data_IF_216005526304
#
_entry.id   IF_216005526304
#
_cell.length_a   1.000
_cell.length_b   1.000
_cell.length_c   1.000
_cell.angle_alpha   90.00
_cell.angle_beta   90.00
_cell.angle_gamma   90.00
#
_symmetry.space_group_name_H-M   'P 1'
#
loop_
_entity.id
_entity.type
_entity.pdbx_description
1 polymer ?
#
# COMPACT_ATOMS: atom_id res chain seq x y z
N UNK A 1 11.82 -12.30 8.43
CA UNK A 1 10.74 -11.13 9.00
C UNK A 1 10.74 -10.31 7.54
N UNK A 2 9.91 -9.89 7.10
CA UNK A 2 9.47 -9.05 6.20
C UNK A 2 9.07 -8.05 7.12
N UNK A 3 9.43 -6.94 7.29
CA UNK A 3 8.50 -5.82 8.08
C UNK A 3 7.34 -5.60 7.40
N UNK A 4 5.94 -5.22 7.45
CA UNK A 4 5.04 -4.52 6.92
C UNK A 4 5.29 -3.10 7.05
N UNK A 5 4.27 -2.09 6.18
CA UNK A 5 4.26 -0.91 6.60
C UNK A 5 3.12 -0.48 6.52
N UNK A 6 2.06 -0.22 7.23
CA UNK A 6 1.22 0.28 7.57
C UNK A 6 0.61 1.90 7.47
N UNK A 7 -0.03 2.35 7.10
CA UNK A 7 -0.09 3.97 6.47
C UNK A 7 -1.61 4.34 7.72
N UNK A 8 -2.34 3.93 7.55
CA UNK A 8 -3.99 3.41 8.51
C UNK A 8 -4.60 2.57 8.64
N UNK A 9 -6.10 2.52 8.60
CA UNK A 9 -7.22 1.43 8.30
C UNK A 9 -7.77 1.79 6.88
N UNK A 10 -8.05 0.90 6.44
CA UNK A 10 -8.88 0.68 5.17
C UNK A 10 -10.12 1.59 5.14
N UNK A 11 -10.48 2.83 4.52
CA UNK A 11 -11.62 3.37 4.82
C UNK A 11 -12.69 2.70 3.43
N UNK A 12 -12.52 2.21 3.05
CA UNK A 12 -13.31 0.72 1.76
C UNK A 12 -13.88 -0.24 3.01
N UNK A 13 -13.13 -1.41 3.29
CA UNK A 13 -14.05 -2.19 4.64
C UNK A 13 -14.07 -1.93 5.75
N UNK A 14 -13.53 -1.13 6.25
CA UNK A 14 -13.65 -0.71 7.99
C UNK A 14 -12.61 -1.77 8.46
N UNK A 15 -12.13 -2.60 7.83
CA UNK A 15 -11.39 -4.10 8.58
C UNK A 15 -9.96 -4.00 8.65
N UNK A 16 -9.68 -3.88 7.55
CA UNK A 16 -8.20 -4.55 6.71
C UNK A 16 -6.79 -2.87 7.06
N UNK A 17 -6.01 -2.95 7.46
CA UNK A 17 -5.00 -2.34 7.19
C UNK A 17 -4.33 -1.53 5.59
N UNK A 18 -4.34 -0.73 5.66
CA UNK A 18 -3.75 0.15 4.35
C UNK A 18 -2.10 -0.22 4.70
N UNK A 19 -1.60 -0.97 3.82
CA UNK A 19 -0.29 -1.46 3.81
C UNK A 19 0.40 -0.93 2.13
N UNK A 20 1.87 -0.60 2.26
CA UNK A 20 2.64 -0.19 1.81
C UNK A 20 3.30 -1.86 0.72
N UNK A 21 3.32 -2.22 -0.68
CA UNK A 21 3.40 -3.35 -0.59
C UNK A 21 4.14 -2.84 -2.19
N UNK A 22 5.41 -3.91 -2.78
CA UNK A 22 5.60 -4.05 -3.78
C UNK A 22 5.61 -4.80 -5.04
N UNK A 23 4.42 -4.61 -6.07
CA UNK A 23 4.10 -5.80 -7.27
C UNK A 23 5.63 -6.10 -7.85
N UNK A 24 5.72 -7.85 -8.08
CA UNK A 24 6.81 -8.61 -7.93
C UNK A 24 7.03 -8.04 -9.27
N UNK A 25 6.48 -7.95 -10.76
CA UNK A 25 7.17 -7.87 -11.72
C UNK A 25 7.48 -6.75 -12.49
N UNK A 26 6.82 -5.91 -12.28
CA UNK A 26 7.02 -4.29 -12.42
C UNK A 26 7.94 -3.50 -11.31
N UNK A 27 8.13 -4.34 -10.19
CA UNK A 27 8.99 -3.46 -8.93
C UNK A 27 7.85 -2.13 -8.83
N UNK A 28 6.96 -1.79 -9.31
CA UNK A 28 5.99 -0.77 -8.64
C UNK A 28 6.03 -0.84 -6.83
N UNK A 29 6.05 0.05 -6.59
CA UNK A 29 5.20 0.36 -5.21
C UNK A 29 3.92 0.85 -5.11
N UNK A 30 3.17 0.68 -4.24
CA UNK A 30 1.89 0.87 -4.18
C UNK A 30 0.74 0.55 -2.82
N UNK A 31 0.11 0.98 -2.32
CA UNK A 31 -0.83 0.77 -1.28
C UNK A 31 -2.03 -0.56 -1.35
N UNK A 32 -2.05 -1.33 -0.71
CA UNK A 32 -3.04 -2.17 -0.57
C UNK A 32 -3.96 -2.52 0.56
N UNK A 33 -4.81 -2.86 0.73
CA UNK A 33 -5.64 -3.44 1.66
C UNK A 33 -5.39 -4.80 1.89
N UNK A 34 -5.03 -4.98 3.17
CA UNK A 34 -4.39 -6.38 3.48
C UNK A 34 -5.99 -7.75 3.48
N UNK A 35 -7.13 -6.78 3.88
CA UNK A 35 -8.21 -7.78 3.61
C UNK A 35 -9.10 -7.63 2.43
N UNK A 36 -9.48 -6.12 1.85
CA UNK A 36 -10.35 -6.37 1.23
C UNK A 36 -9.65 -6.50 -0.31
N UNK A 37 -8.35 -5.88 -0.39
CA UNK A 37 -7.70 -6.03 -1.93
C UNK A 37 -7.83 -4.55 -2.81
N UNK A 38 -8.25 -3.56 -1.83
CA UNK A 38 -8.29 -2.51 -2.41
C UNK A 38 -7.02 -1.74 -2.70
N UNK A 39 -6.38 -0.99 -3.94
CA UNK A 39 -5.54 -0.77 -4.45
C UNK A 39 -5.50 1.17 -4.81
N UNK A 40 -4.11 1.32 -4.37
CA UNK A 40 -4.01 3.08 -4.77
C UNK A 40 -2.56 3.10 -5.16
N UNK A 41 -2.51 4.35 -5.81
CA UNK A 41 -0.93 4.44 -6.73
C UNK A 41 0.01 4.84 -5.55
N UNK A 42 -0.96 6.11 -4.39
CA UNK A 42 -0.29 6.83 -3.44
C UNK A 42 -1.10 6.51 -2.18
N UNK A 43 -0.27 7.06 -0.78
CA UNK A 43 -1.09 6.89 -0.03
C UNK A 43 -1.43 8.17 0.24
N UNK A 44 -1.92 9.18 -0.33
CA UNK A 44 -3.10 10.22 -0.09
C UNK A 44 -4.42 9.53 -0.89
N UNK A 45 -4.19 9.04 -1.54
CA UNK A 45 -5.41 8.75 -2.22
C UNK A 45 -5.97 7.65 -1.45
N UNK A 46 -4.82 6.85 -1.20
CA UNK A 46 -5.53 5.68 -0.12
C UNK A 46 -6.34 6.17 1.26
N UNK A 47 -5.70 7.00 1.93
CA UNK A 47 -5.84 7.49 3.53
C UNK A 47 -7.33 8.75 2.90
N UNK A 48 -7.54 9.23 1.94
CA UNK A 48 -8.58 9.59 1.55
C UNK A 48 -9.71 8.92 0.27
N UNK A 49 -9.66 7.60 0.62
CA UNK A 49 -10.51 6.39 0.03
C UNK A 49 -10.94 7.47 -1.64
N UNK A 50 -9.79 7.62 -2.57
CA UNK A 50 -10.27 8.21 -3.62
C UNK A 50 -9.05 7.67 -4.76
N UNK A 51 -9.83 7.71 -6.18
CA UNK A 51 -9.12 6.86 -7.10
C UNK A 51 -8.44 5.20 -6.72
N UNK A 52 -9.45 4.36 -6.06
CA UNK A 52 -8.71 3.26 -5.97
C UNK A 52 -9.58 2.23 -6.65
N UNK A 53 -8.54 1.42 -6.95
CA UNK A 53 -8.84 0.23 -8.14
C UNK A 53 -8.79 -0.85 -7.63
N UNK A 54 -9.01 -2.27 -7.89
CA UNK A 54 -8.78 -3.55 -7.85
C UNK A 54 -8.61 -4.34 -8.14
N UNK A 55 -7.89 -5.32 -8.39
CA UNK A 55 -6.99 -5.79 -9.29
C UNK A 55 -6.09 -5.71 -10.32
N UNK A 56 -5.95 -4.09 -10.35
CA UNK A 56 -4.92 -3.36 -11.55
C UNK A 56 -3.44 -3.98 -11.17
N UNK A 57 -3.03 -4.43 -9.93
CA UNK A 57 -1.79 -4.85 -9.40
C UNK A 57 -1.70 -6.35 -9.31
N UNK A 58 -1.06 -7.49 -9.69
CA UNK A 58 -0.44 -8.51 -9.67
C UNK A 58 -0.10 -9.04 -8.26
N UNK A 59 0.40 -10.37 -7.82
CA UNK A 59 0.98 -10.56 -7.33
C UNK A 59 2.44 -9.98 -6.60
N UNK A 60 2.42 -9.34 -5.04
CA UNK A 60 2.68 -8.37 -4.22
C UNK A 60 3.92 -9.41 -3.29
N UNK A 61 4.79 -8.50 -3.27
CA UNK A 61 5.97 -9.05 -2.42
C UNK A 61 6.23 -7.61 -1.15
N UNK A 62 6.75 -8.10 -0.24
CA UNK A 62 7.19 -6.96 0.72
C UNK A 62 8.22 -5.52 0.33
N UNK A 63 8.32 -4.70 0.60
CA UNK A 63 9.24 -3.19 0.65
C UNK A 63 9.89 -3.47 1.51
N UNK A 64 10.91 -2.39 1.38
CA UNK A 64 12.19 -2.02 2.14
C UNK A 64 11.95 -0.69 2.53
N UNK A 65 12.28 -0.34 3.60
CA UNK A 65 12.33 0.94 4.21
C UNK A 65 12.80 1.80 3.58
N UNK A 66 14.02 1.78 2.63
CA UNK A 66 14.69 2.34 1.78
C UNK A 66 14.13 2.46 0.41
N UNK A 67 13.23 1.70 0.08
CA UNK A 67 12.59 1.96 -1.41
C UNK A 67 11.09 3.15 -0.90
N UNK A 68 10.38 2.64 0.88
CA UNK A 68 9.79 4.13 0.98
C UNK A 68 10.28 5.45 1.01
N UNK A 69 11.52 5.44 1.61
CA UNK A 69 11.95 6.65 1.97
C UNK A 69 12.33 7.13 0.70
N UNK A 70 12.85 6.35 -0.46
CA UNK A 70 13.33 6.81 -1.76
C UNK A 70 11.74 7.91 -2.77
N UNK A 71 10.93 7.04 -2.15
CA UNK A 71 9.44 7.54 -2.09
C UNK A 71 9.15 8.96 -1.97
N UNK A 72 9.66 9.12 -0.24
CA UNK A 72 9.25 9.96 0.75
C UNK A 72 7.89 9.34 1.06
N UNK A 73 7.31 8.20 1.47
CA UNK A 73 6.23 7.98 1.74
C UNK A 73 6.48 7.33 3.48
N UNK A 74 8.17 7.10 3.53
CA UNK A 74 8.10 7.01 5.38
C UNK A 74 7.54 8.41 6.06
N UNK A 75 7.00 9.12 6.06
CA UNK A 75 6.00 10.01 6.58
C UNK A 75 4.39 9.57 6.54
N UNK A 76 4.11 8.81 5.87
CA UNK A 76 3.14 7.85 6.10
C UNK A 76 2.70 7.18 7.15
N UNK A 77 4.03 6.39 7.25
CA UNK A 77 4.17 4.84 7.91
C UNK A 77 3.59 5.08 9.35
N UNK A 78 2.62 4.40 10.15
CA UNK A 78 2.07 4.56 11.67
C UNK A 78 2.64 3.69 12.18
#
# INVERSE_FOLDING_TARGET
MNKEYHIGQCLVCHQGMLEIVKEKTSGKIFVACDECEAEWENPEDALKKVNGTRGKYGAVSGVTLNEIQALRWDKYIR
#
